data_IF_305192355695
#
_entry.id   IF_305192355695
#
_cell.length_a   1.000
_cell.length_b   1.000
_cell.length_c   1.000
_cell.angle_alpha   90.00
_cell.angle_beta   90.00
_cell.angle_gamma   90.00
#
_symmetry.space_group_name_H-M   'P 1'
#
loop_
_entity.id
_entity.type
_entity.pdbx_description
1 polymer ?
#
# COMPACT_ATOMS: atom_id res chain seq x y z
N UNK A 1 23.36 26.12 -25.89
CA UNK A 1 21.39 26.09 -26.79
C UNK A 1 21.60 24.53 -25.34
N UNK A 2 20.66 25.48 -24.88
CA UNK A 2 19.93 23.85 -24.19
C UNK A 2 18.81 23.93 -25.11
N UNK A 3 18.44 22.19 -25.67
CA UNK A 3 17.12 22.07 -26.31
C UNK A 3 16.18 21.74 -25.40
N UNK A 4 15.11 22.00 -25.86
CA UNK A 4 13.78 22.24 -24.66
C UNK A 4 13.19 20.44 -24.48
N UNK A 5 12.94 20.24 -23.16
CA UNK A 5 12.88 18.53 -23.03
C UNK A 5 11.80 18.69 -24.27
N UNK A 6 11.84 17.35 -25.39
CA UNK A 6 11.43 17.04 -26.36
C UNK A 6 9.85 16.61 -25.64
N UNK A 7 8.91 17.05 -25.91
CA UNK A 7 7.60 16.91 -25.09
C UNK A 7 7.36 15.93 -26.01
N UNK A 8 7.03 14.87 -24.93
CA UNK A 8 6.39 12.96 -25.42
C UNK A 8 4.94 13.23 -25.41
N UNK A 9 4.30 12.78 -26.75
CA UNK A 9 3.48 12.28 -26.71
C UNK A 9 2.62 11.68 -25.95
N UNK A 10 3.39 10.10 -25.73
CA UNK A 10 3.01 8.78 -25.06
C UNK A 10 3.54 9.37 -23.19
N UNK A 11 3.04 8.84 -22.43
CA UNK A 11 3.53 8.23 -21.08
C UNK A 11 2.74 7.01 -20.89
N UNK A 12 3.81 6.26 -19.99
CA UNK A 12 3.44 4.91 -19.20
C UNK A 12 2.73 5.84 -17.72
N UNK A 13 2.40 4.81 -17.28
CA UNK A 13 1.75 4.45 -15.87
C UNK A 13 1.39 3.23 -15.45
N UNK A 14 2.49 3.05 -14.22
CA UNK A 14 2.80 1.94 -14.06
C UNK A 14 1.31 1.36 -12.63
N UNK A 15 0.67 0.45 -12.11
CA UNK A 15 -0.10 -0.42 -11.00
C UNK A 15 0.78 -1.31 -10.87
N UNK A 16 0.70 -1.87 -9.59
CA UNK A 16 1.18 -3.26 -9.34
C UNK A 16 -0.46 -3.30 -9.11
N UNK A 17 -0.59 -4.96 -9.30
CA UNK A 17 -1.22 -5.93 -8.79
C UNK A 17 -1.43 -6.31 -7.96
N UNK A 18 -2.25 -6.15 -6.60
CA UNK A 18 -1.74 -6.74 -5.62
C UNK A 18 -2.88 -7.93 -5.08
N UNK A 19 -2.82 -8.50 -4.33
CA UNK A 19 -4.03 -9.52 -3.75
C UNK A 19 -4.67 -8.52 -2.52
N UNK A 20 -5.74 -7.84 -2.44
CA UNK A 20 -6.08 -6.65 -0.83
C UNK A 20 -5.66 -7.86 0.00
N UNK A 21 -4.56 -7.17 0.83
CA UNK A 21 -4.18 -7.58 2.72
C UNK A 21 -5.21 -6.66 3.30
N UNK A 22 -6.14 -6.52 3.78
CA UNK A 22 -6.97 -6.01 4.98
C UNK A 22 -5.73 -6.64 6.48
N UNK A 23 -5.23 -5.16 6.75
CA UNK A 23 -4.37 -5.20 7.91
C UNK A 23 -5.80 -5.21 9.08
N UNK A 24 -6.46 -6.73 9.34
CA UNK A 24 -6.80 -6.22 10.51
C UNK A 24 -6.56 -5.97 11.56
N UNK A 25 -6.60 -4.57 11.53
CA UNK A 25 -5.78 -4.42 13.21
C UNK A 25 -6.99 -4.98 14.52
N UNK A 26 -6.93 -5.21 14.84
CA UNK A 26 -7.75 -5.76 16.26
C UNK A 26 -7.38 -4.40 17.00
N UNK A 27 -8.39 -3.34 17.25
CA UNK A 27 -8.87 -2.05 17.77
C UNK A 27 -9.10 -2.76 18.97
N UNK A 28 -8.48 -1.62 20.21
CA UNK A 28 -9.23 -1.89 21.62
C UNK A 28 -10.75 -1.28 21.16
N UNK A 29 -11.46 -1.93 21.67
CA UNK A 29 -13.01 -1.48 21.51
C UNK A 29 -13.17 -0.56 22.58
N UNK A 30 -12.70 0.86 22.35
CA UNK A 30 -12.71 1.71 23.65
C UNK A 30 -14.25 2.15 23.31
N UNK A 31 -14.85 2.01 24.16
CA UNK A 31 -16.49 2.63 24.47
C UNK A 31 -15.94 3.85 25.11
N UNK A 32 -16.81 4.80 24.67
CA UNK A 32 -16.66 6.63 25.45
C UNK A 32 -16.55 6.59 27.01
N UNK A 33 -17.58 5.39 26.90
CA UNK A 33 -17.86 5.09 29.00
C UNK A 33 -16.08 4.62 29.74
N UNK A 34 -15.79 3.74 28.96
CA UNK A 34 -14.28 3.16 29.27
C UNK A 34 -13.41 4.20 29.63
N UNK A 35 -13.22 5.58 28.63
CA UNK A 35 -12.50 6.73 29.06
C UNK A 35 -13.33 7.71 30.35
N UNK A 36 -14.24 7.13 30.84
CA UNK A 36 -14.85 7.74 32.08
C UNK A 36 -14.79 7.00 33.45
N UNK A 37 -14.63 5.35 33.07
CA UNK A 37 -15.09 4.36 34.38
C UNK A 37 -13.87 3.59 34.16
N UNK A 38 -12.43 3.85 35.08
CA UNK A 38 -11.83 2.71 35.66
C UNK A 38 -12.66 1.88 36.21
N UNK A 39 -12.26 0.21 35.81
CA UNK A 39 -12.64 -0.77 37.01
C UNK A 39 -12.43 -0.55 38.60
N UNK A 40 -11.82 0.57 39.25
CA UNK A 40 -11.89 1.02 40.34
C UNK A 40 -12.83 1.85 40.93
N UNK A 41 -13.80 2.29 40.20
CA UNK A 41 -14.86 2.60 40.81
C UNK A 41 -15.92 2.08 41.67
N UNK A 42 -15.80 0.64 40.78
CA UNK A 42 -16.59 -0.47 41.59
C UNK A 42 -16.08 -1.21 42.88
N UNK A 43 -14.88 -0.33 43.23
CA UNK A 43 -14.17 -0.90 44.40
C UNK A 43 -14.35 -0.13 45.73
N UNK A 44 -14.98 1.16 45.03
CA UNK A 44 -15.40 2.04 46.27
C UNK A 44 -17.32 2.38 46.35
N UNK A 45 -18.30 1.89 46.98
CA UNK A 45 -19.40 2.38 47.23
C UNK A 45 -19.78 3.41 47.07
N UNK A 46 -18.82 4.81 47.22
CA UNK A 46 -19.18 6.12 47.64
C UNK A 46 -18.91 6.61 46.23
N UNK A 47 -18.10 6.21 45.31
CA UNK A 47 -17.77 6.47 44.05
C UNK A 47 -18.63 5.92 42.78
N UNK A 48 -19.48 4.93 43.24
CA UNK A 48 -20.83 4.24 42.51
C UNK A 48 -21.83 5.03 42.39
N UNK A 49 -22.36 5.37 43.81
CA UNK A 49 -23.05 6.68 44.32
C UNK A 49 -23.00 7.96 43.02
N UNK A 50 -22.08 8.18 42.45
CA UNK A 50 -22.28 9.34 41.46
C UNK A 50 -22.24 9.01 40.14
N UNK A 51 -22.07 7.71 39.70
CA UNK A 51 -21.61 7.56 38.52
C UNK A 51 -23.55 8.08 37.37
N UNK A 52 -24.87 7.70 37.95
CA UNK A 52 -25.84 8.35 37.20
C UNK A 52 -25.84 9.89 36.62
N UNK A 53 -24.89 10.88 37.55
CA UNK A 53 -25.12 12.35 37.12
C UNK A 53 -23.81 12.03 36.27
N UNK A 54 -22.53 11.43 36.09
CA UNK A 54 -22.40 11.88 34.85
C UNK A 54 -22.54 11.32 33.56
N UNK A 55 -22.99 10.12 34.01
CA UNK A 55 -23.59 9.23 32.20
C UNK A 55 -24.55 9.72 31.67
N UNK A 56 -25.79 10.63 32.60
CA UNK A 56 -26.90 11.57 32.06
C UNK A 56 -26.85 12.61 30.92
N UNK A 57 -25.61 13.05 30.97
CA UNK A 57 -25.24 13.91 30.21
C UNK A 57 -24.53 13.93 28.12
N UNK A 58 -24.60 12.72 28.27
CA UNK A 58 -23.72 12.49 27.05
C UNK A 58 -24.53 11.22 26.66
N UNK A 59 -25.30 10.22 26.92
CA UNK A 59 -25.72 8.96 26.07
C UNK A 59 -27.26 8.76 26.08
N UNK A 60 -27.94 9.53 25.46
CA UNK A 60 -29.38 9.47 25.36
C UNK A 60 -29.45 8.41 24.30
N UNK A 61 -29.18 7.25 24.47
CA UNK A 61 -29.99 6.20 23.85
C UNK A 61 -30.00 4.80 24.71
N UNK A 62 -31.61 4.40 24.61
CA UNK A 62 -31.80 3.53 25.53
C UNK A 62 -31.57 1.60 24.79
N UNK A 63 -30.42 1.37 24.34
CA UNK A 63 -30.62 0.03 23.86
C UNK A 63 -29.18 -0.30 24.64
N UNK A 64 -29.35 -1.37 25.82
CA UNK A 64 -28.98 -2.03 27.02
C UNK A 64 -27.87 -1.06 28.00
N UNK A 65 -28.54 -0.32 28.37
CA UNK A 65 -27.60 -0.35 29.87
C UNK A 65 -27.38 -0.54 31.36
N UNK A 66 -26.85 -1.98 31.17
CA UNK A 66 -26.83 -2.94 32.42
C UNK A 66 -25.02 -3.88 32.08
N UNK A 67 -24.58 -3.94 31.05
CA UNK A 67 -22.87 -4.77 31.13
C UNK A 67 -22.01 -3.38 31.12
N UNK A 68 -21.45 -2.62 32.26
CA UNK A 68 -20.65 -1.76 31.99
C UNK A 68 -19.16 -2.83 32.15
N UNK A 69 -19.39 -4.23 32.24
CA UNK A 69 -18.15 -5.13 32.60
C UNK A 69 -17.52 -4.87 31.18
N UNK A 70 -16.27 -5.58 31.36
CA UNK A 70 -15.24 -6.24 30.31
C UNK A 70 -15.37 -6.96 29.50
N UNK A 71 -16.79 -7.42 29.66
CA UNK A 71 -16.98 -9.22 29.35
C UNK A 71 -17.76 -8.83 27.99
N UNK A 72 -18.59 -8.35 28.26
CA UNK A 72 -19.61 -8.33 26.35
C UNK A 72 -18.71 -7.79 25.18
N UNK A 73 -17.63 -7.06 25.58
CA UNK A 73 -16.65 -6.70 24.28
C UNK A 73 -16.10 -7.80 23.56
N UNK A 74 -15.87 -8.71 23.73
CA UNK A 74 -15.39 -9.80 22.85
C UNK A 74 -16.54 -10.99 21.80
N UNK A 75 -17.79 -10.06 22.09
CA UNK A 75 -18.87 -10.69 21.37
C UNK A 75 -19.08 -9.55 19.92
N UNK A 76 -18.64 -10.26 18.69
CA UNK A 76 -18.99 -10.02 17.91
C UNK A 76 -20.30 -9.42 17.57
N UNK A 77 -20.92 -8.35 17.39
CA UNK A 77 -22.86 -8.25 17.31
C UNK A 77 -22.34 -7.68 15.64
N UNK A 78 -21.43 -7.13 15.15
CA UNK A 78 -21.74 -7.04 13.94
C UNK A 78 -20.66 -7.72 13.18
N UNK A 79 -20.66 -7.92 11.91
CA UNK A 79 -19.21 -8.23 10.99
C UNK A 79 -18.22 -7.59 10.72
N UNK A 80 -18.39 -6.25 11.14
CA UNK A 80 -17.92 -5.27 10.81
C UNK A 80 -17.17 -4.67 12.08
N UNK A 81 -17.57 -5.62 13.68
CA UNK A 81 -17.01 -5.12 14.50
C UNK A 81 -15.47 -6.27 14.63
N UNK A 82 -15.44 -6.90 13.91
CA UNK A 82 -14.79 -8.17 13.21
C UNK A 82 -12.95 -7.41 12.94
N UNK A 83 -13.68 -6.28 12.12
CA UNK A 83 -12.47 -5.53 11.32
C UNK A 83 -11.94 -4.73 11.93
N UNK A 84 -12.75 -4.32 13.28
CA UNK A 84 -12.24 -3.05 13.73
C UNK A 84 -11.96 -1.84 13.14
N UNK A 85 -12.28 -1.42 11.90
CA UNK A 85 -12.18 -0.23 11.11
C UNK A 85 -13.41 0.41 11.68
N UNK A 86 -13.27 1.77 12.47
CA UNK A 86 -14.39 2.85 12.38
C UNK A 86 -14.26 3.23 11.23
N UNK A 87 -15.56 2.24 10.33
CA UNK A 87 -16.15 2.95 9.34
C UNK A 87 -15.29 3.58 8.10
N UNK A 88 -13.62 3.78 8.59
CA UNK A 88 -12.95 4.90 7.55
C UNK A 88 -12.01 3.67 6.93
N UNK A 89 -12.50 3.45 5.29
CA UNK A 89 -11.93 2.77 4.88
C UNK A 89 -10.60 3.39 4.12
N UNK A 90 -9.74 3.63 4.94
CA UNK A 90 -8.74 4.01 4.31
C UNK A 90 -7.63 2.57 3.48
N UNK A 91 -7.63 3.27 2.91
CA UNK A 91 -7.15 2.27 1.74
C UNK A 91 -5.31 2.81 2.81
N UNK A 92 -4.22 1.64 2.54
CA UNK A 92 -3.38 1.77 3.02
C UNK A 92 -2.46 2.38 2.58
N UNK A 93 -1.87 3.62 2.98
CA UNK A 93 -1.17 4.50 2.48
C UNK A 93 0.38 3.58 2.08
N UNK A 94 0.47 2.46 2.02
CA UNK A 94 1.72 2.25 1.54
C UNK A 94 1.44 1.33 0.34
N UNK A 95 2.18 1.48 -1.02
CA UNK A 95 2.37 0.44 -1.97
C UNK A 95 3.22 -0.84 -0.93
N UNK A 96 2.64 -2.03 -0.89
CA UNK A 96 2.91 -2.61 0.48
C UNK A 96 4.36 -3.53 -0.49
N UNK A 97 4.99 -3.98 0.38
CA UNK A 97 6.48 -4.93 0.23
C UNK A 97 6.69 -5.15 -0.97
N UNK A 98 7.19 -5.64 -1.95
CA UNK A 98 7.71 -6.39 -2.40
C UNK A 98 8.98 -7.30 -2.00
N UNK A 99 8.44 -9.02 -1.89
CA UNK A 99 9.28 -10.19 -1.40
C UNK A 99 9.77 -10.76 -2.49
N UNK A 100 10.62 -11.77 -1.73
CA UNK A 100 11.49 -12.40 -2.78
C UNK A 100 10.68 -13.66 -2.91
N UNK A 101 10.20 -14.40 -3.85
CA UNK A 101 9.20 -15.83 -4.02
C UNK A 101 7.86 -15.00 -4.11
N UNK A 102 7.80 -13.65 -4.25
CA UNK A 102 6.01 -13.30 -4.24
C UNK A 102 6.02 -13.35 -6.69
N UNK A 103 4.75 -13.35 -7.18
CA UNK A 103 4.97 -12.68 -8.54
C UNK A 103 4.45 -11.66 -8.49
N UNK A 104 5.54 -10.80 -8.67
CA UNK A 104 5.27 -9.27 -9.41
C UNK A 104 4.19 -9.23 -10.54
N UNK A 105 2.59 -8.93 -10.37
CA UNK A 105 1.99 -8.46 -11.02
C UNK A 105 1.72 -6.93 -11.43
N UNK A 106 1.76 -6.76 -12.65
CA UNK A 106 1.50 -4.95 -12.64
C UNK A 106 0.65 -4.94 -14.35
N UNK A 107 -0.09 -3.79 -13.95
CA UNK A 107 -0.84 -2.84 -15.31
C UNK A 107 -0.19 -2.12 -15.73
N UNK A 108 0.41 -1.73 -16.90
CA UNK A 108 0.86 -0.66 -17.29
C UNK A 108 0.08 -0.12 -18.42
N UNK A 109 -0.47 1.08 -18.42
CA UNK A 109 -1.02 2.51 -19.18
C UNK A 109 -0.09 2.81 -20.13
N UNK A 110 -0.40 2.72 -21.43
CA UNK A 110 0.11 3.93 -22.13
C UNK A 110 -0.26 5.14 -22.40
N UNK A 111 -0.29 6.31 -22.48
CA UNK A 111 -1.33 7.24 -22.74
C UNK A 111 -0.89 8.34 -23.92
N UNK A 112 -1.68 8.58 -24.48
CA UNK A 112 -1.56 9.57 -25.60
C UNK A 112 -1.98 10.59 -25.05
N UNK A 113 -1.39 11.63 -24.55
CA UNK A 113 -2.25 12.79 -24.29
C UNK A 113 -1.73 14.12 -25.16
N UNK A 114 -1.14 13.69 -26.21
CA UNK A 114 -1.41 15.01 -27.30
C UNK A 114 -3.06 14.63 -27.60
N UNK A 115 -2.90 15.63 -29.11
CA UNK A 115 -4.06 16.09 -29.40
C UNK A 115 -4.17 15.66 -30.87
N UNK A 116 -3.08 14.70 -31.16
CA UNK A 116 -3.52 13.85 -32.88
C UNK A 116 -3.21 12.68 -32.19
N UNK A 117 -3.18 11.55 -33.31
CA UNK A 117 -3.04 10.13 -33.55
C UNK A 117 -1.50 9.59 -33.68
N UNK A 118 -1.22 8.31 -32.74
CA UNK A 118 0.01 8.49 -32.61
C UNK A 118 0.29 7.13 -32.76
N UNK A 119 1.06 6.67 -33.97
CA UNK A 119 1.15 5.05 -34.83
C UNK A 119 2.35 4.68 -34.90
N UNK A 120 2.39 3.45 -35.11
CA UNK A 120 3.50 2.23 -35.17
C UNK A 120 4.41 2.50 -33.99
N UNK A 121 3.46 2.13 -32.86
CA UNK A 121 3.89 2.11 -31.84
C UNK A 121 4.45 0.79 -31.21
N UNK A 122 5.69 0.39 -31.10
CA UNK A 122 6.68 -0.61 -30.46
C UNK A 122 6.67 -0.74 -28.78
N UNK A 123 5.87 -1.64 -28.00
CA UNK A 123 6.46 -1.68 -26.55
C UNK A 123 7.53 -2.45 -26.56
N UNK A 124 8.15 -2.45 -25.45
CA UNK A 124 9.05 -3.58 -24.31
C UNK A 124 8.61 -2.97 -23.09
N UNK A 125 8.93 -4.27 -22.41
CA UNK A 125 8.68 -3.78 -20.72
C UNK A 125 10.36 -4.96 -20.75
N UNK A 126 10.92 -4.35 -19.71
CA UNK A 126 11.61 -4.73 -18.95
C UNK A 126 12.02 -5.35 -17.47
N UNK A 127 11.97 -6.07 -16.59
CA UNK A 127 12.71 -5.77 -15.34
C UNK A 127 14.55 -5.93 -15.23
N UNK A 128 14.65 -4.83 -15.04
CA UNK A 128 16.26 -5.18 -14.62
C UNK A 128 16.59 -5.05 -13.38
N UNK A 129 17.82 -5.96 -13.25
CA UNK A 129 18.01 -6.37 -11.45
C UNK A 129 19.28 -5.95 -11.63
N UNK A 130 19.69 -5.91 -10.64
CA UNK A 130 21.56 -5.56 -10.24
C UNK A 130 22.23 -6.97 -11.39
N UNK A 131 22.01 -8.29 -11.39
CA UNK A 131 21.98 -9.16 -12.32
C UNK A 131 21.87 -9.12 -13.77
N UNK A 132 20.74 -8.93 -13.93
CA UNK A 132 19.96 -9.25 -15.65
C UNK A 132 19.16 -8.64 -15.53
N UNK A 133 18.61 -8.51 -16.50
CA UNK A 133 17.52 -7.79 -17.76
C UNK A 133 17.18 -8.47 -18.11
N UNK A 134 15.60 -9.19 -17.69
CA UNK A 134 14.95 -9.74 -17.97
C UNK A 134 13.39 -9.04 -19.06
N UNK A 135 13.18 -9.80 -20.30
CA UNK A 135 12.35 -9.65 -21.17
C UNK A 135 10.79 -9.76 -20.53
N UNK A 136 10.05 -9.23 -20.36
CA UNK A 136 8.87 -9.11 -20.24
C UNK A 136 7.59 -8.91 -21.28
N UNK A 137 7.99 -7.97 -21.91
CA UNK A 137 7.02 -7.97 -23.28
C UNK A 137 8.09 -7.16 -24.52
N UNK A 138 7.60 -7.64 -25.54
CA UNK A 138 8.18 -6.96 -26.51
C UNK A 138 6.97 -7.09 -27.96
N UNK A 139 6.54 -5.81 -28.15
CA UNK A 139 5.41 -6.15 -29.54
C UNK A 139 6.11 -5.47 -30.74
N UNK A 140 7.38 -5.76 -30.86
CA UNK A 140 7.85 -5.48 -32.30
C UNK A 140 7.75 -6.08 -33.49
N UNK A 141 7.45 -7.64 -32.83
CA UNK A 141 6.28 -8.78 -34.43
C UNK A 141 4.94 -8.03 -34.25
N UNK A 142 4.32 -7.31 -33.32
CA UNK A 142 2.85 -6.77 -33.74
C UNK A 142 2.66 -5.50 -33.35
N UNK A 143 3.29 -5.01 -33.74
CA UNK A 143 3.10 -3.48 -33.31
C UNK A 143 1.44 -2.87 -33.30
N UNK A 144 1.51 -1.71 -32.15
CA UNK A 144 0.39 -1.21 -31.82
C UNK A 144 0.11 -0.15 -33.31
N UNK A 145 -1.10 -1.03 -33.61
CA UNK A 145 -1.09 0.27 -35.19
C UNK A 145 -1.71 1.26 -34.69
N UNK A 146 -2.42 1.81 -33.82
CA UNK A 146 -2.33 3.39 -32.92
C UNK A 146 -2.98 3.59 -32.09
N UNK A 147 -2.90 4.60 -31.32
CA UNK A 147 -3.29 5.00 -30.08
C UNK A 147 -3.67 6.66 -30.58
N UNK A 148 -5.10 6.50 -30.71
CA UNK A 148 -5.48 7.54 -30.59
C UNK A 148 -5.74 9.17 -29.92
N UNK A 149 -5.84 10.42 -30.26
CA UNK A 149 -5.51 11.33 -29.27
C UNK A 149 -6.57 10.92 -28.22
N UNK A 150 -5.70 11.12 -26.96
CA UNK A 150 -6.31 11.21 -25.42
C UNK A 150 -6.35 9.56 -25.18
N UNK A 151 -6.44 8.90 -26.01
CA UNK A 151 -6.46 7.41 -25.80
C UNK A 151 -5.16 6.54 -24.74
N UNK A 152 -5.91 5.55 -24.75
CA UNK A 152 -4.63 4.53 -24.08
C UNK A 152 -4.39 2.96 -24.41
N UNK A 153 -3.51 2.18 -24.20
CA UNK A 153 -3.33 1.18 -24.49
C UNK A 153 -2.90 0.29 -23.09
N UNK A 154 -3.48 -0.47 -22.72
CA UNK A 154 -3.33 -1.23 -21.22
C UNK A 154 -2.79 -2.74 -21.56
N UNK A 155 -2.13 -3.10 -20.86
CA UNK A 155 -1.29 -4.14 -20.69
C UNK A 155 -1.21 -4.74 -19.37
N UNK A 156 -0.97 -6.31 -19.05
CA UNK A 156 -0.53 -6.84 -17.82
C UNK A 156 0.56 -7.23 -18.18
N UNK A 157 1.62 -7.02 -17.02
CA UNK A 157 2.96 -8.14 -17.41
C UNK A 157 2.81 -8.79 -15.72
N UNK A 158 3.73 -10.26 -15.72
CA UNK A 158 3.68 -10.48 -15.01
C UNK A 158 5.21 -11.22 -14.53
N UNK A 159 6.02 -11.78 -13.66
CA UNK A 159 7.18 -11.92 -13.01
C UNK A 159 7.35 -12.48 -11.65
N UNK A 160 7.74 -13.81 -11.87
CA UNK A 160 8.11 -14.41 -10.41
C UNK A 160 9.57 -13.87 -10.38
N UNK A 161 9.66 -12.99 -8.89
CA UNK A 161 10.76 -12.18 -8.47
C UNK A 161 12.21 -13.30 -7.30
N UNK A 162 12.66 -13.41 -8.24
CA UNK A 162 13.85 -14.25 -7.89
C UNK A 162 15.57 -13.87 -6.89
N UNK A 163 14.88 -12.11 -7.15
CA UNK A 163 16.30 -11.30 -6.44
C UNK A 163 15.71 -10.30 -5.56
N UNK A 164 16.45 -10.19 -4.28
CA UNK A 164 16.89 -9.07 -3.10
C UNK A 164 17.25 -7.57 -3.91
N UNK A 165 16.63 -6.53 -3.52
CA UNK A 165 17.39 -5.47 -3.70
C UNK A 165 16.76 -5.01 -4.72
N UNK A 166 17.44 -3.39 -5.46
CA UNK A 166 16.85 -2.68 -6.28
C UNK A 166 16.31 -3.16 -7.65
N UNK A 167 15.46 -3.12 -8.19
CA UNK A 167 14.53 -3.52 -9.38
C UNK A 167 14.23 -2.34 -9.98
N UNK A 168 14.34 -2.23 -11.00
CA UNK A 168 13.64 -1.61 -12.20
C UNK A 168 12.79 -1.66 -12.75
N UNK A 169 11.74 -1.67 -13.23
CA UNK A 169 10.98 -1.93 -14.35
C UNK A 169 11.17 -0.85 -15.56
N UNK A 170 11.53 -1.16 -16.44
CA UNK A 170 11.87 -0.61 -17.83
C UNK A 170 10.96 -0.53 -18.85
N UNK A 171 9.58 0.57 -18.98
CA UNK A 171 9.24 0.48 -19.74
C UNK A 171 9.17 1.72 -21.32
N UNK A 172 9.66 0.96 -22.61
CA UNK A 172 9.73 1.91 -23.45
C UNK A 172 8.72 1.47 -24.41
N UNK A 173 8.49 2.78 -25.24
CA UNK A 173 7.97 2.81 -26.92
C UNK A 173 8.75 3.60 -27.86
N UNK A 174 8.74 3.17 -28.88
CA UNK A 174 9.48 3.53 -29.73
C UNK A 174 7.84 3.93 -30.90
N UNK A 175 7.66 5.18 -31.14
CA UNK A 175 6.39 5.01 -32.06
C UNK A 175 6.60 6.40 -32.80
N UNK A 176 5.29 6.64 -33.70
CA UNK A 176 5.56 7.80 -34.71
C UNK A 176 4.54 8.95 -34.82
N UNK A 177 5.19 9.69 -34.03
CA UNK A 177 4.01 11.16 -33.93
C UNK A 177 3.17 11.68 -34.68
N UNK A 178 2.67 12.53 -34.93
CA UNK A 178 1.67 12.93 -35.69
C UNK A 178 2.28 13.95 -37.33
N UNK A 179 3.56 14.06 -36.99
CA UNK A 179 3.82 14.56 -37.67
C UNK A 179 5.13 13.32 -38.29
N UNK A 180 5.34 12.20 -38.45
CA UNK A 180 5.93 11.14 -38.80
C UNK A 180 7.41 11.09 -38.38
N UNK A 181 7.35 11.61 -37.29
CA UNK A 181 9.01 11.49 -37.02
C UNK A 181 9.07 10.12 -35.77
N UNK A 182 9.70 9.48 -35.54
CA UNK A 182 10.07 8.08 -34.73
C UNK A 182 10.18 8.93 -33.29
N UNK A 183 9.94 8.67 -32.53
CA UNK A 183 10.59 9.05 -31.02
C UNK A 183 10.69 7.97 -30.34
N UNK A 184 11.55 8.12 -29.26
CA UNK A 184 11.84 6.90 -28.72
C UNK A 184 11.58 7.68 -27.20
N UNK A 185 10.79 6.72 -26.02
CA UNK A 185 10.57 7.17 -24.88
C UNK A 185 10.97 5.87 -23.79
N UNK A 186 11.86 6.10 -23.02
CA UNK A 186 12.40 4.71 -22.08
C UNK A 186 11.66 5.53 -20.92
N UNK A 187 11.09 4.93 -19.94
CA UNK A 187 10.12 5.25 -18.57
C UNK A 187 10.34 4.21 -17.53
N UNK A 188 11.53 4.68 -16.34
CA UNK A 188 11.81 3.53 -15.11
C UNK A 188 11.11 3.57 -13.70
N UNK A 189 10.94 2.46 -13.61
CA UNK A 189 9.74 2.25 -12.08
C UNK A 189 10.88 1.49 -11.66
N UNK A 190 10.95 2.28 -10.23
CA UNK A 190 12.46 1.45 -9.66
C UNK A 190 11.63 1.12 -8.60
N UNK A 191 11.88 0.12 -7.84
CA UNK A 191 11.07 -0.54 -6.89
C UNK A 191 12.19 -1.40 -5.67
N UNK A 192 11.94 -1.99 -4.45
CA UNK A 192 13.49 -2.81 -3.57
C UNK A 192 11.80 -3.48 -3.44
N UNK A 193 12.98 -5.19 -3.77
CA UNK A 193 12.46 -6.12 -3.54
C UNK A 193 13.49 -6.62 -1.78
N UNK A 194 12.34 -6.92 -0.98
CA UNK A 194 12.67 -7.54 0.94
C UNK A 194 12.88 -8.64 1.13
N UNK A 195 13.49 -9.22 1.97
CA UNK A 195 13.49 -10.42 2.50
C UNK A 195 12.16 -10.94 3.17
N UNK A 196 11.14 -11.73 3.02
CA UNK A 196 9.93 -12.14 3.76
C UNK A 196 10.70 -12.07 5.06
N UNK A 197 11.64 -13.00 5.64
CA UNK A 197 12.04 -13.22 7.16
C UNK A 197 12.76 -12.00 7.60
N UNK A 198 13.02 -10.75 7.65
CA UNK A 198 13.65 -10.06 8.24
C UNK A 198 13.70 -9.90 9.76
N UNK A 199 13.94 -10.72 10.33
CA UNK A 199 14.01 -11.03 11.58
C UNK A 199 14.77 -9.75 12.10
N UNK A 200 14.17 -8.47 12.70
CA UNK A 200 14.86 -7.77 13.50
C UNK A 200 15.21 -8.33 14.81
N UNK A 201 16.51 -8.37 15.33
CA UNK A 201 16.69 -8.87 16.36
C UNK A 201 16.52 -6.90 17.52
N UNK A 202 15.16 -7.52 18.36
CA UNK A 202 14.87 -6.36 19.22
C UNK A 202 16.55 -6.48 20.34
N UNK A 203 17.17 -5.21 20.05
CA UNK A 203 18.29 -4.97 20.64
C UNK A 203 17.75 -4.59 22.13
N UNK A 204 18.27 -4.94 22.77
CA UNK A 204 17.79 -4.68 24.99
C UNK A 204 17.93 -3.31 24.65
N UNK A 205 16.72 -2.75 24.98
CA UNK A 205 16.88 -1.03 25.50
C UNK A 205 18.06 -1.09 26.74
N UNK A 206 19.10 -0.40 26.97
CA UNK A 206 19.90 -0.55 27.31
C UNK A 206 19.27 1.07 28.51
N UNK A 207 18.24 0.94 29.36
CA UNK A 207 18.63 1.52 30.54
C UNK A 207 18.49 0.53 31.78
N UNK A 208 19.57 0.26 32.56
CA UNK A 208 19.47 -0.22 33.53
C UNK A 208 21.00 -0.65 34.54
N UNK A 209 21.31 0.12 34.85
CA UNK A 209 22.44 -0.14 35.93
C UNK A 209 22.61 -1.62 36.87
N UNK A 210 23.53 -2.05 35.74
CA UNK A 210 23.89 -3.51 37.63
C UNK A 210 25.34 -3.54 37.63
N UNK A 211 25.94 -3.24 38.29
CA UNK A 211 27.36 -2.67 39.42
C UNK A 211 27.29 -4.80 39.55
N UNK A 212 28.52 -4.77 38.86
CA UNK A 212 28.77 -6.17 39.57
C UNK A 212 30.74 -5.95 39.51
N UNK A 213 31.23 -6.08 40.60
CA UNK A 213 32.39 -6.06 41.10
C UNK A 213 32.93 -7.18 41.09
N UNK A 214 34.19 -6.95 41.10
CA UNK A 214 35.91 -8.07 41.34
C UNK A 214 36.30 -8.96 40.76
N UNK A 215 37.47 -8.81 40.08
CA UNK A 215 38.66 -10.42 40.62
C UNK A 215 38.61 -11.40 39.25
N UNK A 216 39.66 -11.09 38.63
CA UNK A 216 40.61 -11.78 38.88
C UNK A 216 41.96 -11.16 38.06
#
# INVERSE_FOLDING_TARGET
MSTPPATQSLAFRVMRLCRPSFHVDTPLLLTPSDLILGEDIFDDPLAATHLPSLIDTHLTNPIDSSDLSYRSRFLLQTPFDSFGLTGLLVLPQSFGAIYLGETFCSYISINNSSNFEVRDIVIKAEMQTERQRILLLDTSKTPVESIRASGRYDFIVEHDVKELGAHTLVCTALYSDGDGERKYLPQFFKFIVANPLSVRPQGPSSQGNYIFRGMH
#
